data_IF_754975719993
#
_entry.id   IF_754975719993
#
_cell.length_a   1.000
_cell.length_b   1.000
_cell.length_c   1.000
_cell.angle_alpha   90.00
_cell.angle_beta   90.00
_cell.angle_gamma   90.00
#
_symmetry.space_group_name_H-M   'P 1'
#
loop_
_entity.id
_entity.type
_entity.pdbx_description
1 polymer ?
#
# COMPACT_ATOMS: atom_id res chain seq x y z
N UNK A 1 38.52 -1.42 -38.55
CA UNK A 1 38.90 -1.22 -40.39
C UNK A 1 38.54 0.23 -40.62
N UNK A 2 38.37 1.65 -40.44
CA UNK A 2 39.48 2.03 -41.17
C UNK A 2 38.80 3.06 -42.49
N UNK A 3 38.64 4.30 -42.59
CA UNK A 3 39.43 5.13 -42.34
C UNK A 3 39.07 6.71 -42.58
N UNK A 4 39.24 7.97 -42.06
CA UNK A 4 39.63 8.97 -43.00
C UNK A 4 38.27 9.70 -43.73
N UNK A 5 37.96 11.02 -43.06
CA UNK A 5 38.69 12.22 -43.20
C UNK A 5 38.73 12.34 -44.82
N UNK A 6 38.92 13.99 -45.52
CA UNK A 6 39.09 15.46 -45.22
C UNK A 6 37.50 16.72 -45.63
N UNK A 7 36.82 17.22 -45.47
CA UNK A 7 37.60 18.86 -45.47
C UNK A 7 37.39 19.59 -46.88
N UNK A 8 36.27 20.59 -46.69
CA UNK A 8 36.95 22.12 -47.32
C UNK A 8 36.50 22.15 -49.00
N UNK A 9 35.66 23.36 -49.56
CA UNK A 9 36.25 24.68 -49.29
C UNK A 9 34.76 25.27 -49.94
N UNK A 10 34.31 26.32 -48.95
CA UNK A 10 33.62 27.75 -49.72
C UNK A 10 33.55 28.35 -50.88
N UNK A 11 32.32 28.71 -51.13
CA UNK A 11 32.37 29.99 -52.03
C UNK A 11 31.57 31.02 -51.82
N UNK A 12 32.25 32.59 -51.28
CA UNK A 12 32.04 33.70 -52.53
C UNK A 12 30.27 34.04 -51.75
N UNK A 13 30.74 35.21 -50.73
CA UNK A 13 30.27 36.31 -51.09
C UNK A 13 28.93 36.87 -51.99
N UNK A 14 27.88 37.57 -51.12
CA UNK A 14 28.31 39.20 -51.47
C UNK A 14 27.08 40.44 -51.13
N UNK A 15 27.38 41.25 -50.61
CA UNK A 15 26.99 41.83 -49.79
C UNK A 15 25.01 42.84 -49.77
N UNK A 16 24.86 42.93 -48.99
CA UNK A 16 24.12 44.32 -48.45
C UNK A 16 22.62 44.93 -48.92
N UNK A 17 21.76 44.92 -48.11
CA UNK A 17 21.09 46.15 -47.87
C UNK A 17 20.67 45.99 -46.91
N UNK A 18 20.46 47.46 -45.77
CA UNK A 18 20.16 48.28 -44.76
C UNK A 18 18.54 47.98 -44.36
N UNK A 19 18.18 48.38 -43.48
CA UNK A 19 16.88 48.59 -42.65
C UNK A 19 15.95 47.56 -42.41
N UNK A 20 15.31 47.75 -41.26
CA UNK A 20 13.86 46.80 -40.58
C UNK A 20 14.34 46.31 -39.30
N UNK A 21 14.12 47.00 -37.91
CA UNK A 21 13.95 46.58 -36.71
C UNK A 21 13.00 45.98 -36.69
N UNK A 22 12.65 45.04 -36.23
CA UNK A 22 11.57 44.16 -35.85
C UNK A 22 12.63 43.11 -34.53
N UNK A 23 12.37 43.99 -33.55
CA UNK A 23 12.34 42.79 -32.46
C UNK A 23 11.27 41.67 -32.22
N UNK A 24 11.73 40.91 -32.63
CA UNK A 24 10.45 39.60 -31.84
C UNK A 24 10.93 39.04 -30.73
N UNK A 25 10.28 39.87 -29.96
CA UNK A 25 10.04 39.32 -28.65
C UNK A 25 9.01 38.23 -28.43
N UNK A 26 9.72 36.75 -28.32
CA UNK A 26 9.11 35.90 -27.99
C UNK A 26 7.82 35.71 -26.90
N UNK A 27 6.70 35.22 -27.50
CA UNK A 27 5.69 35.28 -26.21
C UNK A 27 6.23 34.51 -25.17
N UNK A 28 6.66 34.44 -23.80
CA UNK A 28 6.60 33.68 -23.08
C UNK A 28 5.63 32.52 -22.74
N UNK A 29 6.52 31.62 -22.97
CA UNK A 29 5.71 30.11 -23.26
C UNK A 29 5.50 29.26 -22.13
N UNK A 30 5.33 30.21 -20.73
CA UNK A 30 5.33 29.79 -19.66
C UNK A 30 3.91 29.57 -18.87
N UNK A 31 2.84 30.09 -19.23
CA UNK A 31 1.75 30.24 -18.31
C UNK A 31 0.40 29.56 -19.01
N UNK A 32 0.81 29.26 -20.23
CA UNK A 32 -0.66 28.67 -20.69
C UNK A 32 -0.47 26.52 -20.41
N UNK A 33 0.48 26.24 -19.71
CA UNK A 33 0.92 24.87 -19.33
C UNK A 33 -0.32 24.68 -18.05
N UNK A 34 0.15 25.53 -17.11
CA UNK A 34 -0.70 25.96 -15.69
C UNK A 34 -2.10 25.53 -15.78
N UNK A 35 -2.13 26.83 -17.05
CA UNK A 35 -3.95 27.25 -16.87
C UNK A 35 -4.41 25.70 -18.06
N UNK A 36 -3.93 25.06 -18.55
CA UNK A 36 -4.37 24.32 -19.25
C UNK A 36 -4.37 23.23 -18.65
N UNK A 37 -3.31 22.69 -17.35
CA UNK A 37 -3.50 21.32 -16.91
C UNK A 37 -4.65 21.70 -15.15
N UNK A 38 -4.85 22.62 -15.11
CA UNK A 38 -5.70 23.07 -14.22
C UNK A 38 -7.44 23.22 -14.58
N UNK A 39 -7.57 23.20 -16.00
CA UNK A 39 -8.86 23.04 -16.62
C UNK A 39 -8.70 21.58 -16.59
N UNK A 40 -7.90 20.71 -16.69
CA UNK A 40 -8.16 19.48 -17.40
C UNK A 40 -8.53 18.32 -15.84
N UNK A 41 -7.71 19.03 -14.76
CA UNK A 41 -7.81 18.67 -13.44
C UNK A 41 -9.43 19.11 -12.97
N UNK A 42 -9.96 20.25 -13.09
CA UNK A 42 -11.24 20.59 -13.12
C UNK A 42 -12.63 19.67 -13.89
N UNK A 43 -12.08 19.29 -15.05
CA UNK A 43 -13.03 18.70 -16.09
C UNK A 43 -12.79 17.29 -15.26
N UNK A 44 -11.77 16.51 -15.56
CA UNK A 44 -11.71 15.21 -14.59
C UNK A 44 -12.33 15.48 -13.27
N UNK A 45 -12.38 16.62 -11.95
CA UNK A 45 -13.18 16.30 -11.06
C UNK A 45 -14.29 16.59 -11.12
N UNK A 46 -15.28 17.55 -12.29
CA UNK A 46 -16.51 17.35 -13.08
C UNK A 46 -16.66 16.22 -13.34
N UNK A 47 -16.30 15.04 -14.33
CA UNK A 47 -16.76 13.69 -14.24
C UNK A 47 -16.32 13.28 -12.60
N UNK A 48 -15.48 13.36 -12.21
CA UNK A 48 -15.12 12.55 -10.47
C UNK A 48 -16.31 13.16 -9.57
N UNK A 49 -17.02 14.21 -10.05
CA UNK A 49 -18.07 14.89 -8.90
C UNK A 49 -19.16 14.06 -7.87
N UNK A 50 -19.45 12.72 -8.23
CA UNK A 50 -19.65 12.09 -7.61
C UNK A 50 -18.90 10.94 -6.84
N UNK A 51 -18.03 11.65 -6.05
CA UNK A 51 -17.82 10.87 -5.28
C UNK A 51 -18.54 10.89 -3.95
N UNK A 52 -19.45 9.41 -4.70
CA UNK A 52 -19.62 8.60 -3.34
C UNK A 52 -19.57 8.24 -2.10
N UNK A 53 -18.28 8.16 -1.87
CA UNK A 53 -17.43 7.44 -1.12
C UNK A 53 -16.28 8.65 -0.62
N UNK A 54 -16.71 9.03 1.13
CA UNK A 54 -15.62 9.50 1.77
C UNK A 54 -14.21 8.70 1.81
N UNK A 55 -14.23 7.40 2.04
CA UNK A 55 -13.52 6.94 2.22
C UNK A 55 -13.51 5.37 1.87
N UNK A 56 -12.78 5.21 1.05
CA UNK A 56 -12.92 3.68 0.61
C UNK A 56 -12.22 2.83 1.39
N UNK A 57 -11.48 2.59 2.36
CA UNK A 57 -10.49 1.79 3.25
C UNK A 57 -11.39 1.10 4.05
N UNK A 58 -12.93 1.61 4.56
CA UNK A 58 -13.70 0.09 5.10
C UNK A 58 -14.44 -0.64 4.41
N UNK A 59 -14.34 -0.21 3.44
CA UNK A 59 -14.68 -1.21 2.04
C UNK A 59 -13.25 -2.39 1.83
N UNK A 60 -12.06 -1.81 1.99
CA UNK A 60 -11.02 -3.20 2.00
C UNK A 60 -11.51 -4.59 2.96
N UNK A 61 -11.26 -6.17 2.30
CA UNK A 61 -11.55 -6.48 3.20
C UNK A 61 -10.38 -7.41 4.16
N UNK A 62 -9.69 -6.14 4.12
CA UNK A 62 -8.50 -6.29 5.34
C UNK A 62 -8.74 -5.24 6.08
N UNK A 63 -9.63 -4.05 6.09
CA UNK A 63 -10.25 -3.58 7.07
C UNK A 63 -10.94 -3.92 8.23
N UNK A 64 -10.39 -4.03 9.45
CA UNK A 64 -10.79 -4.47 10.62
C UNK A 64 -11.58 -3.22 11.37
N UNK A 65 -12.86 -3.26 12.31
CA UNK A 65 -13.12 -1.92 12.40
C UNK A 65 -12.35 -1.89 14.11
N UNK A 66 -12.74 -0.45 14.46
CA UNK A 66 -12.12 -0.53 16.07
C UNK A 66 -12.78 -1.32 17.01
N UNK A 67 -14.00 -1.63 16.84
CA UNK A 67 -15.21 -1.71 17.43
C UNK A 67 -15.58 -3.25 17.27
N UNK A 68 -15.91 -4.30 17.56
CA UNK A 68 -16.96 -4.95 17.32
C UNK A 68 -18.32 -5.19 17.87
N UNK A 69 -19.22 -4.77 17.35
CA UNK A 69 -20.66 -4.80 18.15
C UNK A 69 -21.23 -6.16 18.31
N UNK A 70 -22.05 -6.48 19.39
CA UNK A 70 -22.18 -8.21 19.42
C UNK A 70 -21.81 -9.02 19.43
N UNK A 71 -20.55 -8.97 19.35
CA UNK A 71 -19.83 -9.88 19.52
C UNK A 71 -19.07 -10.08 21.52
N UNK A 72 -19.24 -9.40 21.85
CA UNK A 72 -18.69 -9.41 23.53
C UNK A 72 -18.67 -10.56 24.25
N UNK A 73 -19.69 -11.25 24.13
CA UNK A 73 -20.17 -12.82 24.78
C UNK A 73 -18.76 -13.97 23.95
N UNK A 74 -18.60 -13.96 22.79
CA UNK A 74 -17.46 -14.69 22.03
C UNK A 74 -16.44 -13.94 22.43
N UNK A 75 -16.26 -12.76 22.98
CA UNK A 75 -14.68 -12.05 22.78
C UNK A 75 -14.31 -12.40 24.06
N UNK A 76 -15.13 -12.65 25.11
CA UNK A 76 -14.68 -12.56 26.66
C UNK A 76 -14.84 -14.44 26.68
N UNK A 77 -15.19 -15.04 26.21
CA UNK A 77 -14.78 -16.32 25.99
C UNK A 77 -13.48 -16.97 25.59
N UNK A 78 -13.26 -16.25 24.93
CA UNK A 78 -11.74 -16.25 23.87
C UNK A 78 -10.54 -15.91 24.47
N UNK A 79 -11.50 -14.44 25.41
CA UNK A 79 -10.49 -14.04 26.85
C UNK A 79 -10.01 -14.85 27.40
N UNK A 80 -10.89 -15.27 28.34
CA UNK A 80 -10.84 -16.79 28.83
C UNK A 80 -9.71 -17.84 29.18
N UNK A 81 -9.70 -18.10 27.93
CA UNK A 81 -8.86 -18.88 27.41
C UNK A 81 -7.35 -18.45 27.32
N UNK A 82 -7.45 -17.16 27.04
CA UNK A 82 -6.09 -16.44 27.08
C UNK A 82 -5.38 -16.09 28.29
N UNK A 83 -6.14 -16.18 29.39
CA UNK A 83 -5.97 -15.39 30.57
C UNK A 83 -4.46 -15.36 31.29
N UNK A 84 -3.59 -16.56 31.02
CA UNK A 84 -2.40 -17.38 31.34
C UNK A 84 -1.57 -16.55 29.66
N UNK A 85 -1.52 -15.70 29.26
CA UNK A 85 -1.06 -15.39 28.16
C UNK A 85 0.56 -14.62 28.81
N UNK A 86 0.15 -13.67 29.92
CA UNK A 86 1.12 -13.02 30.72
C UNK A 86 2.24 -13.48 31.01
N UNK A 87 2.25 -15.04 31.61
CA UNK A 87 3.21 -15.14 32.24
C UNK A 87 4.15 -16.38 31.03
N UNK A 88 5.29 -16.57 31.63
CA UNK A 88 6.26 -17.16 30.43
C UNK A 88 5.98 -18.46 30.56
N UNK A 89 5.76 -19.20 30.04
CA UNK A 89 5.60 -20.47 29.32
C UNK A 89 4.61 -21.46 29.09
N UNK A 90 3.03 -20.18 28.76
CA UNK A 90 1.70 -20.79 28.95
C UNK A 90 1.53 -20.75 27.48
N UNK A 91 1.34 -21.92 26.90
CA UNK A 91 0.45 -21.85 25.79
C UNK A 91 -0.74 -21.94 25.63
N UNK A 92 -1.71 -21.09 25.01
CA UNK A 92 -2.88 -21.43 24.68
C UNK A 92 -3.65 -21.27 23.58
N UNK A 93 -4.92 -22.73 23.06
CA UNK A 93 -5.07 -22.69 21.75
C UNK A 93 -6.53 -22.47 21.53
N UNK A 94 -7.14 -22.20 20.44
CA UNK A 94 -8.66 -21.79 20.74
C UNK A 94 -8.91 -22.32 18.69
N UNK A 95 -9.67 -22.85 18.76
CA UNK A 95 -10.33 -23.01 17.47
C UNK A 95 -11.96 -22.71 17.37
N UNK A 96 -11.73 -21.83 16.38
CA UNK A 96 -13.30 -20.84 16.22
C UNK A 96 -13.90 -21.51 15.01
N UNK A 97 -15.01 -22.22 15.14
CA UNK A 97 -16.05 -23.00 14.07
C UNK A 97 -17.32 -21.64 13.38
N UNK A 98 -18.05 -21.44 12.68
CA UNK A 98 -18.98 -21.34 12.45
C UNK A 98 -19.14 -20.87 10.52
N UNK A 99 -20.49 -20.67 10.20
CA UNK A 99 -20.52 -20.63 8.84
C UNK A 99 -19.95 -19.42 8.04
N UNK A 100 -19.49 -19.23 6.78
CA UNK A 100 -19.14 -18.25 6.26
C UNK A 100 -19.72 -16.84 6.68
N UNK A 101 -19.05 -15.87 6.60
CA UNK A 101 -19.94 -14.24 6.68
C UNK A 101 -19.75 -14.22 8.35
N UNK A 102 -19.79 -15.30 9.10
CA UNK A 102 -20.10 -14.90 10.57
C UNK A 102 -18.80 -14.26 11.27
N UNK A 103 -17.88 -13.07 10.50
CA UNK A 103 -17.27 -11.91 11.09
C UNK A 103 -15.93 -13.02 12.10
N UNK A 104 -15.97 -14.42 11.62
CA UNK A 104 -14.64 -15.15 12.22
C UNK A 104 -13.49 -14.54 12.48
N UNK A 105 -12.80 -14.07 10.87
CA UNK A 105 -11.55 -13.31 10.47
C UNK A 105 -11.84 -12.41 11.35
N UNK A 106 -12.63 -11.54 11.30
CA UNK A 106 -12.79 -10.31 11.43
C UNK A 106 -12.44 -10.04 13.40
N UNK A 107 -12.99 -11.04 13.69
CA UNK A 107 -12.99 -11.16 15.38
C UNK A 107 -11.71 -11.47 16.25
N UNK A 108 -11.06 -12.66 15.19
CA UNK A 108 -10.02 -13.27 15.21
C UNK A 108 -8.99 -12.42 15.31
N UNK A 109 -8.63 -11.37 14.43
CA UNK A 109 -7.62 -10.41 13.86
C UNK A 109 -7.78 -8.98 14.92
N UNK A 110 -9.39 -8.83 15.36
CA UNK A 110 -9.14 -7.72 16.53
C UNK A 110 -9.16 -8.11 18.14
N UNK A 111 -9.11 -9.38 18.22
CA UNK A 111 -8.70 -9.66 19.60
C UNK A 111 -7.18 -10.26 19.75
N UNK A 112 -6.28 -10.22 18.50
CA UNK A 112 -4.86 -10.52 18.29
C UNK A 112 -4.17 -9.05 18.76
N UNK A 113 -5.04 -7.93 18.06
CA UNK A 113 -4.55 -6.25 18.16
C UNK A 113 -5.33 -6.14 19.50
N UNK A 114 -5.92 -6.32 20.25
CA UNK A 114 -6.32 -6.23 21.43
C UNK A 114 -5.45 -6.76 22.52
N UNK A 115 -5.20 -7.72 22.12
CA UNK A 115 -3.72 -8.54 23.29
C UNK A 115 -2.70 -8.21 22.80
N UNK A 116 -2.29 -7.54 21.74
CA UNK A 116 -1.04 -6.73 21.39
C UNK A 116 -0.79 -5.52 22.16
N UNK A 117 -1.99 -4.80 22.48
CA UNK A 117 -2.31 -3.67 22.76
C UNK A 117 -2.06 -3.76 24.49
N UNK A 118 -3.01 -4.85 25.08
CA UNK A 118 -2.83 -4.88 26.24
C UNK A 118 -1.57 -5.24 26.80
N UNK A 119 -0.56 -6.11 26.10
CA UNK A 119 0.71 -6.90 26.11
C UNK A 119 1.98 -5.71 26.39
N UNK A 120 1.26 -4.36 25.66
CA UNK A 120 2.42 -4.10 25.28
C UNK A 120 3.38 -3.27 26.36
N UNK A 121 4.78 -3.02 26.31
CA UNK A 121 5.38 -2.70 27.30
C UNK A 121 5.56 -4.07 28.32
N UNK A 122 4.92 -4.95 28.51
CA UNK A 122 5.15 -6.17 29.18
C UNK A 122 5.64 -7.36 28.29
N UNK A 123 5.44 -7.54 27.48
CA UNK A 123 5.78 -8.71 26.33
C UNK A 123 5.58 -8.16 25.24
N UNK A 124 6.77 -8.27 24.41
CA UNK A 124 6.62 -8.42 22.67
C UNK A 124 6.14 -9.44 21.87
N UNK A 125 4.82 -9.40 21.58
CA UNK A 125 3.77 -10.00 20.42
C UNK A 125 3.80 -9.64 19.35
N UNK A 126 4.24 -10.76 18.50
CA UNK A 126 4.20 -10.54 16.76
C UNK A 126 3.02 -11.46 16.50
N UNK A 127 1.92 -10.33 15.83
CA UNK A 127 0.48 -10.97 15.84
C UNK A 127 1.14 -11.56 13.98
N UNK A 128 0.57 -12.85 14.01
CA UNK A 128 0.83 -13.33 12.38
C UNK A 128 -0.70 -13.92 12.11
N UNK A 129 -1.09 -13.24 11.11
CA UNK A 129 -2.14 -13.90 10.57
C UNK A 129 -1.79 -14.60 8.85
N UNK A 130 -2.11 -15.83 9.17
CA UNK A 130 -2.39 -17.17 7.53
C UNK A 130 -3.41 -17.41 6.99
N UNK A 131 -3.40 -16.92 6.05
CA UNK A 131 -4.68 -17.83 5.29
C UNK A 131 -4.24 -18.70 4.41
N UNK A 132 -4.69 -20.00 5.21
CA UNK A 132 -4.62 -21.25 4.53
C UNK A 132 -5.28 -21.74 3.20
N UNK A 133 -6.17 -20.82 3.16
CA UNK A 133 -7.00 -20.81 1.72
C UNK A 133 -6.29 -20.39 0.24
N UNK A 134 -4.90 -19.01 0.81
CA UNK A 134 -4.27 -19.01 0.13
C UNK A 134 -3.04 -19.57 -0.25
N UNK A 135 -2.43 -19.95 0.58
CA UNK A 135 -1.78 -20.78 1.00
C UNK A 135 -2.03 -22.55 1.26
N UNK A 136 -2.10 -23.28 0.20
CA UNK A 136 -2.38 -24.64 0.16
C UNK A 136 -1.63 -25.67 0.69
N UNK A 137 -0.41 -25.60 0.54
CA UNK A 137 0.60 -26.53 1.13
C UNK A 137 1.60 -26.30 2.60
N UNK A 138 1.51 -27.13 3.15
CA UNK A 138 2.12 -26.97 5.27
C UNK A 138 3.50 -25.80 4.97
N UNK A 139 4.50 -26.44 3.83
CA UNK A 139 5.73 -25.39 3.78
C UNK A 139 5.79 -24.12 3.45
N UNK A 140 4.27 -23.74 2.56
CA UNK A 140 3.93 -22.60 2.36
C UNK A 140 3.53 -21.79 3.42
N UNK A 141 2.73 -22.76 4.52
CA UNK A 141 2.12 -21.98 5.57
C UNK A 141 2.92 -21.83 6.56
N UNK A 142 4.39 -22.64 6.55
CA UNK A 142 5.33 -22.39 7.41
C UNK A 142 6.15 -21.11 6.99
N UNK A 143 6.51 -20.54 6.04
CA UNK A 143 7.40 -19.62 5.40
C UNK A 143 6.57 -18.16 5.62
N UNK A 144 4.89 -18.37 5.90
CA UNK A 144 4.69 -16.89 5.76
C UNK A 144 5.02 -17.22 7.37
N UNK A 145 4.94 -17.96 8.33
CA UNK A 145 4.67 -17.53 9.58
C UNK A 145 5.98 -17.28 9.76
N UNK A 146 7.31 -17.70 9.04
CA UNK A 146 8.53 -17.44 9.61
C UNK A 146 8.95 -15.41 8.79
N UNK A 147 8.21 -15.68 7.38
CA UNK A 147 8.16 -13.92 7.35
C UNK A 147 8.08 -12.92 8.08
N UNK A 148 7.06 -13.57 8.74
CA UNK A 148 5.99 -12.63 9.65
C UNK A 148 6.87 -12.48 10.87
N UNK A 149 7.40 -13.19 11.43
CA UNK A 149 8.28 -13.27 12.66
C UNK A 149 9.49 -12.61 12.36
N UNK A 150 9.94 -12.97 10.82
CA UNK A 150 11.35 -12.61 10.51
C UNK A 150 11.37 -11.84 9.20
N UNK A 151 11.35 -10.80 8.72
CA UNK A 151 11.41 -9.87 7.87
C UNK A 151 12.60 -10.32 6.81
N UNK A 152 13.76 -10.59 7.72
CA UNK A 152 15.00 -10.65 6.64
C UNK A 152 15.11 -11.87 6.12
N UNK A 153 14.18 -12.91 6.89
CA UNK A 153 14.25 -14.58 6.07
C UNK A 153 13.62 -14.72 4.62
N UNK A 154 15.17 -15.41 3.40
CA UNK A 154 14.75 -15.28 2.36
C UNK A 154 12.96 -16.10 1.96
N UNK A 155 12.52 -15.63 0.60
CA UNK A 155 11.67 -16.31 0.15
C UNK A 155 12.25 -17.90 -0.12
N UNK A 156 13.07 -17.86 -0.60
CA UNK A 156 13.76 -18.79 -1.65
C UNK A 156 14.58 -19.72 -0.36
N UNK A 157 14.28 -21.55 -0.81
CA UNK A 157 15.51 -22.74 -0.22
C UNK A 157 15.15 -23.15 1.06
N UNK A 158 13.75 -23.87 0.99
CA UNK A 158 13.42 -25.25 1.26
C UNK A 158 13.04 -26.63 0.26
#
# INVERSE_FOLDING_TARGET
MAERIPVRRDSLSTRAQQTGVCVRAAPNMSNNDVSTSRMMADYLDRIGAGKVLLDRAPFSFDWTPPALVGRDTELRELASMFTGMESHGVSSRAVITGPVGSGKTVMTRRFGEDLQRMLDGRRKIILAHVNCRNHPSTSQVLQQIVLSLDSGHPERGF
#
